data_IF_059671208095
#
_entry.id   IF_059671208095
#
_cell.length_a   1.000
_cell.length_b   1.000
_cell.length_c   1.000
_cell.angle_alpha   90.00
_cell.angle_beta   90.00
_cell.angle_gamma   90.00
#
_symmetry.space_group_name_H-M   'P 1'
#
loop_
_entity.id
_entity.type
_entity.pdbx_description
1 polymer ?
#
# COMPACT_ATOMS: atom_id res chain seq x y z
N UNK A 1 26.52 -71.66 17.11
CA UNK A 1 27.65 -71.95 16.31
C UNK A 1 28.15 -70.62 15.71
N UNK A 2 29.97 -70.32 16.41
CA UNK A 2 30.99 -70.82 15.40
C UNK A 2 31.09 -70.59 13.97
N UNK A 3 32.14 -69.49 14.07
CA UNK A 3 33.30 -69.28 14.16
C UNK A 3 33.88 -68.19 13.84
N UNK A 4 34.72 -67.24 14.25
CA UNK A 4 36.52 -67.14 14.67
C UNK A 4 37.29 -67.65 12.97
N UNK A 5 37.75 -66.23 13.24
CA UNK A 5 38.86 -65.59 13.33
C UNK A 5 40.06 -65.18 11.81
N UNK A 6 40.56 -64.54 11.51
CA UNK A 6 42.01 -64.05 12.21
C UNK A 6 42.66 -62.69 11.45
N UNK A 7 43.45 -62.27 12.75
CA UNK A 7 44.21 -61.24 12.04
C UNK A 7 45.57 -61.47 11.22
N UNK A 8 46.27 -60.60 10.55
CA UNK A 8 47.52 -61.09 10.15
C UNK A 8 47.74 -59.43 10.47
N UNK A 9 49.33 -59.69 11.00
CA UNK A 9 50.22 -58.42 10.67
C UNK A 9 51.09 -58.39 10.20
N UNK A 10 51.72 -57.86 9.57
CA UNK A 10 53.28 -57.61 8.52
C UNK A 10 53.71 -55.88 8.65
N UNK A 11 54.66 -55.18 9.24
CA UNK A 11 55.64 -55.41 8.94
C UNK A 11 56.49 -53.61 8.36
N UNK A 12 56.66 -53.21 9.26
CA UNK A 12 57.48 -51.72 9.15
C UNK A 12 58.66 -52.22 7.82
N UNK A 13 59.43 -51.05 7.43
CA UNK A 13 60.51 -50.67 7.77
C UNK A 13 60.90 -49.15 7.71
N UNK A 14 61.71 -48.11 8.22
CA UNK A 14 62.59 -47.08 8.62
C UNK A 14 63.19 -46.94 7.48
N UNK A 15 63.38 -45.93 6.87
CA UNK A 15 64.61 -45.29 6.64
C UNK A 15 64.53 -43.59 6.83
N UNK A 16 65.54 -43.31 7.70
CA UNK A 16 66.55 -42.49 7.56
C UNK A 16 66.36 -40.98 7.19
N UNK A 17 66.42 -40.26 7.97
CA UNK A 17 66.92 -38.82 8.15
C UNK A 17 68.04 -38.11 7.01
N UNK A 18 67.89 -36.74 6.47
CA UNK A 18 68.90 -35.65 6.39
C UNK A 18 67.97 -34.60 6.79
N UNK A 19 68.67 -33.79 7.43
CA UNK A 19 69.12 -32.53 7.52
C UNK A 19 69.32 -31.11 7.02
N UNK A 20 69.25 -30.68 6.16
CA UNK A 20 69.62 -29.75 5.76
C UNK A 20 68.72 -28.06 6.17
N UNK A 21 69.96 -27.68 7.00
CA UNK A 21 69.79 -26.36 7.49
C UNK A 21 69.67 -25.37 6.43
N UNK A 22 68.49 -24.81 6.28
CA UNK A 22 68.42 -23.69 5.27
C UNK A 22 67.45 -22.52 6.27
N UNK A 23 68.46 -21.08 6.35
CA UNK A 23 68.60 -19.61 6.97
C UNK A 23 66.90 -19.09 6.89
N UNK A 24 66.64 -18.42 7.74
CA UNK A 24 65.63 -17.66 8.32
C UNK A 24 65.99 -16.35 6.90
N UNK A 25 65.17 -16.15 6.76
CA UNK A 25 64.40 -14.65 6.07
C UNK A 25 62.91 -14.87 6.61
N UNK A 26 62.70 -13.33 7.17
CA UNK A 26 61.60 -13.21 7.46
C UNK A 26 60.27 -13.32 6.25
N UNK A 27 59.22 -13.95 5.92
CA UNK A 27 57.98 -13.70 5.25
C UNK A 27 57.57 -11.87 5.49
N UNK A 28 58.18 -11.22 4.22
CA UNK A 28 57.62 -10.29 3.70
C UNK A 28 55.91 -10.22 4.11
N UNK A 29 55.52 -9.61 4.80
CA UNK A 29 53.88 -9.36 4.82
C UNK A 29 53.56 -8.62 3.52
N UNK A 30 52.72 -9.91 3.53
CA UNK A 30 51.73 -9.97 2.55
C UNK A 30 50.67 -9.05 2.85
N UNK A 31 50.28 -7.72 2.05
CA UNK A 31 49.57 -6.55 2.25
C UNK A 31 48.72 -7.50 1.98
N UNK A 32 47.94 -7.53 3.10
CA UNK A 32 46.19 -8.22 3.12
C UNK A 32 45.75 -6.76 2.30
N UNK A 33 45.28 -7.04 1.12
CA UNK A 33 44.41 -6.48 0.28
C UNK A 33 42.79 -6.51 1.10
N UNK A 34 43.11 -5.56 2.09
CA UNK A 34 41.60 -4.90 2.50
C UNK A 34 40.97 -5.24 1.18
N UNK A 35 40.11 -5.84 0.78
CA UNK A 35 38.89 -5.72 0.00
C UNK A 35 37.84 -4.05 0.62
N UNK A 36 38.05 -3.15 0.30
CA UNK A 36 37.21 -2.29 0.21
C UNK A 36 36.04 -3.07 -0.31
N UNK A 37 35.22 -3.53 0.99
CA UNK A 37 33.86 -3.75 0.70
C UNK A 37 33.10 -2.50 -0.26
N UNK A 38 32.91 -2.39 -1.56
CA UNK A 38 31.84 -1.94 -2.08
C UNK A 38 30.58 -1.42 -0.83
N UNK A 39 30.44 -0.29 -0.46
CA UNK A 39 29.32 -0.32 0.78
C UNK A 39 27.53 -1.39 0.22
N UNK A 40 28.12 -2.32 -1.12
CA UNK A 40 26.81 -2.44 -1.05
C UNK A 40 26.49 -3.94 -0.17
N UNK A 41 25.50 -4.39 0.09
CA UNK A 41 25.03 -5.80 0.99
C UNK A 41 23.99 -6.27 1.10
N UNK A 42 23.03 -7.27 1.20
CA UNK A 42 21.70 -7.72 1.41
C UNK A 42 21.47 -6.64 2.11
N UNK A 43 19.91 -5.83 1.32
CA UNK A 43 18.74 -5.40 2.27
C UNK A 43 17.68 -5.93 2.57
N UNK A 44 17.01 -6.32 3.82
CA UNK A 44 16.50 -7.21 4.09
C UNK A 44 14.93 -5.89 4.11
N UNK A 45 13.35 -6.72 2.95
CA UNK A 45 12.40 -5.97 3.60
C UNK A 45 11.79 -7.21 4.13
N UNK A 46 10.89 -6.20 5.22
CA UNK A 46 9.72 -7.04 5.60
C UNK A 46 8.61 -7.02 4.93
N UNK A 47 7.78 -7.75 4.41
CA UNK A 47 6.10 -7.28 3.32
C UNK A 47 4.82 -8.04 4.58
N UNK A 48 4.38 -7.04 5.07
CA UNK A 48 3.33 -7.84 6.06
C UNK A 48 1.87 -7.64 4.73
N UNK A 49 1.33 -8.55 4.27
CA UNK A 49 0.04 -7.95 3.94
C UNK A 49 -1.06 -9.26 4.59
N UNK A 50 -2.67 -8.93 4.00
CA UNK A 50 -2.88 -10.24 4.44
C UNK A 50 -3.27 -10.97 3.04
N UNK A 51 -2.86 -12.23 3.17
CA UNK A 51 -2.99 -13.40 2.15
C UNK A 51 -4.19 -14.50 2.30
N UNK A 52 -4.78 -14.44 3.90
CA UNK A 52 -5.98 -14.99 3.80
C UNK A 52 -6.85 -14.29 4.99
N UNK A 53 -8.53 -14.52 5.27
CA UNK A 53 -9.01 -14.11 5.94
C UNK A 53 -10.05 -12.99 4.57
N UNK A 54 -10.88 -11.52 5.06
CA UNK A 54 -11.52 -10.75 4.82
C UNK A 54 -10.91 -10.04 3.26
N UNK A 55 -9.42 -9.87 3.75
CA UNK A 55 -8.76 -8.52 2.65
C UNK A 55 -7.97 -9.42 2.02
N UNK A 56 -7.65 -11.15 1.93
CA UNK A 56 -7.25 -11.67 0.93
C UNK A 56 -7.24 -11.24 -1.01
N UNK A 57 -7.86 -10.79 -1.16
CA UNK A 57 -7.58 -10.64 -2.87
C UNK A 57 -7.32 -9.69 -2.71
N UNK A 58 -7.22 -8.32 -2.18
CA UNK A 58 -6.81 -7.02 -2.01
C UNK A 58 -5.05 -6.97 -1.63
N UNK A 59 -4.78 -7.56 -0.60
CA UNK A 59 -3.32 -8.45 0.52
C UNK A 59 -2.52 -9.52 -1.03
N UNK A 60 -2.98 -10.29 -1.56
CA UNK A 60 -2.64 -10.78 -2.59
C UNK A 60 -2.04 -9.42 -4.16
N UNK A 61 -2.98 -8.78 -4.25
CA UNK A 61 -2.66 -7.88 -5.28
C UNK A 61 -1.75 -6.84 -4.60
N UNK A 62 -1.63 -6.91 -3.39
CA UNK A 62 -0.22 -5.86 -3.12
C UNK A 62 1.02 -6.83 -2.80
N UNK A 63 0.80 -8.07 -2.79
CA UNK A 63 2.30 -8.68 -3.25
C UNK A 63 2.04 -8.64 -4.28
N UNK A 64 1.55 -9.16 -5.08
CA UNK A 64 2.24 -9.20 -6.68
C UNK A 64 2.84 -7.60 -7.39
N UNK A 65 2.12 -6.52 -6.95
CA UNK A 65 2.86 -5.39 -7.19
C UNK A 65 4.23 -5.10 -6.89
N UNK A 66 4.58 -5.46 -5.62
CA UNK A 66 5.69 -5.62 -4.97
C UNK A 66 6.74 -6.43 -5.78
N UNK A 67 5.57 -7.89 -5.68
CA UNK A 67 7.23 -8.90 -6.63
C UNK A 67 7.47 -8.32 -7.58
N UNK A 68 6.33 -7.56 -8.71
CA UNK A 68 6.43 -7.60 -10.19
C UNK A 68 7.69 -6.27 -10.45
N UNK A 69 7.79 -5.50 -9.41
CA UNK A 69 8.88 -4.47 -9.45
C UNK A 69 10.49 -5.13 -9.27
N UNK A 70 10.21 -5.99 -7.85
CA UNK A 70 11.56 -6.55 -8.03
C UNK A 70 12.42 -7.13 -9.16
N UNK A 71 11.01 -7.83 -9.52
CA UNK A 71 11.49 -9.24 -10.50
C UNK A 71 11.76 -9.00 -11.56
N UNK A 72 10.96 -7.34 -12.35
CA UNK A 72 11.76 -6.59 -13.33
C UNK A 72 13.21 -6.10 -13.12
N UNK A 73 13.67 -5.62 -12.03
CA UNK A 73 14.55 -5.14 -11.40
C UNK A 73 16.12 -5.56 -11.18
N UNK A 74 15.28 -7.69 -11.16
CA UNK A 74 16.56 -8.28 -10.74
C UNK A 74 16.90 -8.22 -9.05
N UNK A 75 16.21 -8.10 -8.54
CA UNK A 75 16.26 -7.65 -7.08
C UNK A 75 17.37 -6.59 -6.48
N UNK A 76 17.40 -5.54 -7.40
CA UNK A 76 18.74 -4.97 -7.26
C UNK A 76 18.62 -3.28 -7.15
N UNK A 77 18.96 -2.14 -6.30
CA UNK A 77 18.65 -1.03 -5.94
C UNK A 77 20.20 -0.59 -5.26
N UNK A 78 20.70 0.21 -6.67
CA UNK A 78 22.38 0.81 -6.38
C UNK A 78 23.20 -0.79 -5.91
N UNK A 79 24.17 -0.39 -4.66
CA UNK A 79 24.84 -1.22 -4.48
C UNK A 79 24.01 -2.42 -3.73
N UNK A 80 22.77 -2.40 -3.09
CA UNK A 80 22.05 -3.46 -2.36
C UNK A 80 21.83 -4.41 -3.31
N UNK A 81 21.48 -5.69 -2.75
CA UNK A 81 20.38 -6.58 -3.22
C UNK A 81 19.60 -7.08 -1.93
N UNK A 82 18.11 -6.26 -2.68
CA UNK A 82 16.98 -6.31 -2.06
C UNK A 82 16.76 -7.79 -1.90
N UNK A 83 15.71 -8.39 -0.81
CA UNK A 83 15.35 -9.98 -0.39
C UNK A 83 14.13 -9.26 0.58
N UNK A 84 12.56 -9.95 0.24
CA UNK A 84 12.11 -10.08 0.36
C UNK A 84 11.21 -10.81 1.47
N UNK A 85 10.98 -10.90 2.74
CA UNK A 85 9.79 -12.22 3.70
C UNK A 85 8.54 -11.65 3.91
N UNK A 86 7.85 -12.56 3.29
CA UNK A 86 6.63 -12.28 3.59
C UNK A 86 5.63 -12.43 4.63
N UNK A 87 5.20 -11.84 4.84
CA UNK A 87 4.13 -12.10 6.64
C UNK A 87 2.61 -12.11 5.94
N UNK A 88 1.90 -13.09 6.12
CA UNK A 88 0.34 -13.22 6.82
C UNK A 88 0.30 -12.56 7.93
N UNK A 89 -0.90 -11.23 8.09
CA UNK A 89 -1.46 -11.05 9.07
C UNK A 89 -2.39 -11.52 8.83
N UNK A 90 -3.45 -12.42 7.94
CA UNK A 90 -4.78 -12.76 8.21
C UNK A 90 -5.96 -12.13 8.41
N UNK A 91 -5.08 -11.05 8.31
CA UNK A 91 -6.47 -9.60 8.08
C UNK A 91 -6.58 -9.27 9.55
N UNK A 92 -6.34 -9.82 10.72
CA UNK A 92 -6.29 -10.00 12.08
C UNK A 92 -5.02 -8.84 12.60
N UNK A 93 -5.48 -7.71 13.40
CA UNK A 93 -4.26 -6.83 13.96
C UNK A 93 -3.37 -7.52 15.02
N UNK A 94 -4.14 -8.65 15.80
CA UNK A 94 -2.90 -9.30 16.57
C UNK A 94 -1.99 -9.95 15.90
N UNK A 95 -1.82 -10.73 14.47
CA UNK A 95 -1.74 -11.28 13.67
C UNK A 95 -0.57 -10.59 13.37
N UNK A 96 -0.64 -9.32 12.97
CA UNK A 96 0.16 -8.56 12.32
C UNK A 96 1.03 -8.20 12.82
N UNK A 97 0.98 -7.52 14.41
CA UNK A 97 2.10 -7.51 15.36
C UNK A 97 2.88 -8.47 15.79
N UNK A 98 2.03 -9.93 15.80
CA UNK A 98 2.99 -11.01 16.41
C UNK A 98 3.76 -11.06 14.68
N UNK A 99 3.79 -11.06 13.49
CA UNK A 99 4.41 -10.97 12.19
C UNK A 99 5.62 -10.08 11.98
N UNK A 100 4.97 -8.79 12.58
CA UNK A 100 6.07 -7.31 12.74
C UNK A 100 7.22 -7.78 13.73
N UNK A 101 6.80 -8.51 14.93
CA UNK A 101 7.93 -9.07 16.12
C UNK A 101 8.55 -9.33 15.47
N UNK A 102 8.17 -11.16 14.64
CA UNK A 102 9.23 -12.06 14.62
C UNK A 102 10.26 -11.23 13.05
N UNK A 103 9.49 -10.82 12.01
CA UNK A 103 10.10 -10.00 11.18
C UNK A 103 11.52 -8.96 11.33
N UNK A 104 11.15 -8.19 12.84
CA UNK A 104 12.29 -7.72 12.99
C UNK A 104 13.43 -8.47 14.22
N UNK A 105 13.09 -9.45 15.00
CA UNK A 105 13.34 -10.17 16.09
C UNK A 105 14.03 -11.07 15.74
N UNK A 106 13.64 -11.66 14.34
CA UNK A 106 14.01 -13.45 14.01
C UNK A 106 14.65 -13.39 12.79
N UNK A 107 13.79 -12.43 11.52
CA UNK A 107 14.77 -11.89 10.43
C UNK A 107 15.65 -10.93 10.52
N UNK A 108 15.11 -9.89 11.14
CA UNK A 108 16.48 -8.49 11.45
C UNK A 108 16.07 -7.98 9.73
N UNK A 109 14.96 -7.56 9.55
CA UNK A 109 14.03 -6.56 8.53
C UNK A 109 15.18 -5.09 8.57
N UNK A 110 15.42 -4.55 7.48
CA UNK A 110 15.99 -3.22 7.57
C UNK A 110 14.81 -2.00 7.50
N UNK A 111 13.69 -2.81 7.14
CA UNK A 111 12.00 -2.27 6.85
C UNK A 111 11.16 -2.98 7.00
N UNK A 112 10.15 -2.19 7.16
CA UNK A 112 9.01 -3.22 7.13
C UNK A 112 7.89 -2.25 5.69
N UNK A 113 7.36 -2.94 5.13
CA UNK A 113 6.00 -2.80 3.92
C UNK A 113 5.09 -2.85 4.45
N UNK A 114 4.03 -2.02 4.31
CA UNK A 114 2.68 -2.65 4.85
C UNK A 114 2.37 -2.40 6.16
N UNK A 115 1.15 -3.00 7.30
CA UNK A 115 0.37 -3.32 6.56
C UNK A 115 -0.56 -2.59 5.54
N UNK A 116 -1.91 -3.55 4.86
CA UNK A 116 -3.14 -2.65 4.21
C UNK A 116 -3.60 -1.90 5.25
N UNK A 117 -4.35 -3.59 5.99
CA UNK A 117 -5.82 -2.91 6.79
C UNK A 117 -5.37 -2.20 8.02
N UNK A 118 -5.77 -0.83 7.78
CA UNK A 118 -6.08 0.31 8.69
C UNK A 118 -6.00 -0.35 10.30
N UNK A 119 -6.65 -1.09 11.24
CA UNK A 119 -6.22 -1.57 12.24
C UNK A 119 -5.05 -2.32 12.94
N UNK A 120 -4.89 -3.60 11.61
CA UNK A 120 -3.35 -3.89 11.59
C UNK A 120 -1.99 -3.10 11.13
N UNK A 121 -2.40 -1.86 10.37
CA UNK A 121 -1.20 -0.71 10.01
C UNK A 121 -0.96 -0.10 11.34
N UNK A 122 -2.19 0.39 12.15
CA UNK A 122 -1.98 1.37 13.46
C UNK A 122 -1.25 0.48 13.97
N UNK A 123 -1.88 -0.46 14.72
CA UNK A 123 -1.12 -1.14 15.87
C UNK A 123 0.61 -1.98 15.22
N UNK A 124 0.83 -2.36 14.30
CA UNK A 124 2.21 -2.55 13.44
C UNK A 124 3.17 -0.77 13.73
N UNK A 125 2.41 0.09 13.41
CA UNK A 125 3.36 1.30 13.33
C UNK A 125 3.79 1.61 14.91
N UNK A 126 2.72 1.75 15.65
CA UNK A 126 3.03 1.71 16.83
C UNK A 126 4.49 0.97 17.68
N UNK A 127 4.48 -0.98 17.24
CA UNK A 127 5.52 -1.30 17.43
C UNK A 127 6.99 -0.92 16.75
N UNK A 128 6.60 -0.76 15.23
CA UNK A 128 7.67 -0.32 14.86
C UNK A 128 8.59 0.82 15.01
N UNK A 129 8.21 1.76 15.70
CA UNK A 129 8.39 2.97 16.28
C UNK A 129 9.02 3.04 17.21
N UNK A 130 8.76 1.65 17.89
CA UNK A 130 9.47 1.83 19.52
C UNK A 130 10.55 0.79 19.41
N UNK A 131 10.61 0.02 17.95
CA UNK A 131 12.02 -0.35 17.92
C UNK A 131 12.94 0.15 16.91
N UNK A 132 12.48 1.43 16.41
CA UNK A 132 13.26 2.02 16.03
C UNK A 132 13.13 1.76 14.32
N UNK A 133 12.10 1.06 13.55
CA UNK A 133 12.10 0.37 12.45
C UNK A 133 11.43 1.04 11.39
N UNK A 134 12.19 1.44 10.23
CA UNK A 134 11.21 2.01 9.80
C UNK A 134 9.84 1.18 8.61
N UNK A 135 8.69 1.99 8.67
CA UNK A 135 7.31 1.54 8.20
C UNK A 135 7.08 2.35 6.56
N UNK A 136 7.30 1.77 5.61
CA UNK A 136 6.77 2.31 4.24
C UNK A 136 5.08 1.62 4.70
N UNK A 137 4.24 2.46 4.82
CA UNK A 137 2.74 1.96 5.24
C UNK A 137 1.75 2.18 3.87
N UNK A 138 1.17 1.13 3.92
CA UNK A 138 0.36 0.64 2.63
C UNK A 138 -1.68 0.91 2.78
N UNK A 139 -1.30 1.47 4.26
CA UNK A 139 -2.82 1.83 4.59
C UNK A 139 -3.55 3.36 4.29
N UNK A 140 -4.55 3.31 4.09
CA UNK A 140 -5.10 4.69 3.88
C UNK A 140 -5.56 5.46 5.18
N UNK A 141 -5.52 4.45 6.49
CA UNK A 141 -6.08 4.90 7.53
C UNK A 141 -5.81 6.48 7.31
N UNK A 142 -6.41 7.51 7.88
CA UNK A 142 -5.56 8.82 7.69
C UNK A 142 -4.83 8.58 9.17
N UNK A 143 -4.85 8.33 10.30
CA UNK A 143 -4.01 8.51 11.67
C UNK A 143 -2.57 8.07 11.30
N UNK A 144 -2.28 7.28 10.29
CA UNK A 144 -1.23 6.84 10.35
C UNK A 144 -0.38 7.71 10.46
N UNK A 145 -0.68 8.88 9.76
CA UNK A 145 0.44 9.88 9.18
C UNK A 145 0.03 11.36 10.15
N UNK A 146 -1.31 11.96 9.73
CA UNK A 146 -2.11 12.88 10.30
C UNK A 146 -1.76 13.38 11.94
N UNK A 147 -1.67 12.51 12.64
CA UNK A 147 -2.15 12.30 13.76
C UNK A 147 -0.88 11.96 14.78
N UNK A 148 0.24 11.03 13.67
CA UNK A 148 1.30 10.62 14.24
C UNK A 148 2.72 11.58 13.96
N UNK A 149 3.59 11.64 14.76
CA UNK A 149 5.02 12.32 15.33
C UNK A 149 6.02 11.02 14.95
N UNK A 150 5.75 10.13 14.95
CA UNK A 150 6.28 8.75 14.39
C UNK A 150 7.42 9.09 13.18
N UNK A 151 9.13 9.23 13.56
CA UNK A 151 9.69 9.43 12.13
C UNK A 151 9.89 8.64 11.75
N UNK A 152 9.51 6.96 11.85
CA UNK A 152 9.94 5.77 11.33
C UNK A 152 8.45 5.58 10.37
N UNK A 153 7.48 5.89 10.22
CA UNK A 153 6.41 6.17 9.69
C UNK A 153 6.20 6.84 8.65
N UNK A 154 6.24 6.47 7.08
CA UNK A 154 5.92 7.00 5.85
C UNK A 154 4.94 6.22 4.98
N UNK A 155 3.96 7.46 4.84
CA UNK A 155 2.80 6.85 4.13
C UNK A 155 2.91 6.80 2.52
N UNK A 156 3.70 5.66 1.40
CA UNK A 156 4.11 5.48 0.13
C UNK A 156 3.35 4.78 -0.75
N UNK A 157 2.40 3.84 0.04
CA UNK A 157 1.51 2.98 -0.75
C UNK A 157 0.12 3.32 -0.93
N UNK A 158 0.09 4.07 -0.45
CA UNK A 158 -1.87 4.33 -0.51
C UNK A 158 -1.85 6.39 -0.06
N UNK A 159 -2.60 6.62 -0.72
CA UNK A 159 -3.29 8.50 -0.14
C UNK A 159 -3.89 7.76 1.39
N UNK A 160 -4.51 8.98 1.69
CA UNK A 160 -5.08 8.90 3.42
C UNK A 160 -6.82 8.57 2.69
N UNK A 161 -6.92 8.40 3.44
CA UNK A 161 -8.83 8.06 3.33
C UNK A 161 -9.33 9.09 2.98
N UNK A 162 -9.28 9.75 3.83
CA UNK A 162 -9.99 11.24 3.63
C UNK A 162 -9.34 12.10 2.43
N UNK A 163 -8.20 11.96 2.21
CA UNK A 163 -7.05 12.57 0.97
C UNK A 163 -8.27 12.89 -0.19
N UNK A 164 -8.55 11.16 -0.86
CA UNK A 164 -9.23 10.68 -2.00
C UNK A 164 -10.53 11.35 -1.75
N UNK A 165 -11.15 11.27 -0.20
CA UNK A 165 -12.49 11.72 -0.63
C UNK A 165 -12.79 13.00 -0.55
N UNK A 166 -12.38 14.13 -0.01
CA UNK A 166 -12.12 15.32 0.00
C UNK A 166 -12.13 15.86 -1.58
N UNK A 167 -11.28 15.45 -2.14
CA UNK A 167 -11.44 15.40 -3.75
C UNK A 167 -12.71 15.10 -4.17
N UNK A 168 -13.42 13.78 -4.26
CA UNK A 168 -14.84 13.18 -4.43
C UNK A 168 -16.34 14.34 -3.81
N UNK A 169 -15.96 15.02 -2.03
CA UNK A 169 -16.53 15.99 -2.13
C UNK A 169 -17.05 17.34 -2.83
N UNK A 170 -15.38 17.31 -3.31
CA UNK A 170 -15.45 19.00 -4.00
C UNK A 170 -15.51 18.51 -5.66
N UNK A 171 -15.80 17.74 -5.87
CA UNK A 171 -16.14 17.48 -7.33
C UNK A 171 -17.58 17.06 -7.42
N UNK A 172 -18.21 16.99 -6.57
CA UNK A 172 -19.53 16.69 -6.19
C UNK A 172 -20.36 18.25 -6.14
N UNK A 173 -20.00 19.25 -5.21
CA UNK A 173 -19.75 20.62 -5.45
C UNK A 173 -19.60 20.97 -6.70
N UNK A 174 -18.87 20.62 -7.38
CA UNK A 174 -18.85 21.31 -8.70
C UNK A 174 -19.22 21.10 -9.72
N UNK A 175 -19.96 19.34 -10.12
CA UNK A 175 -20.97 19.47 -10.70
C UNK A 175 -22.74 19.64 -10.27
N UNK A 176 -22.44 20.66 -9.35
CA UNK A 176 -23.79 21.13 -8.92
C UNK A 176 -24.72 20.53 -7.73
N UNK A 177 -24.20 19.42 -7.57
CA UNK A 177 -25.04 18.08 -6.92
C UNK A 177 -24.87 19.28 -5.41
N UNK A 178 -26.20 18.66 -4.25
CA UNK A 178 -26.54 19.81 -3.75
C UNK A 178 -26.89 18.99 -2.19
N UNK A 179 -27.50 17.50 -2.72
CA UNK A 179 -27.45 16.98 -1.31
C UNK A 179 -27.13 15.67 -1.19
N UNK A 180 -26.64 15.09 -0.34
CA UNK A 180 -25.90 13.86 -0.42
C UNK A 180 -26.30 12.64 0.40
N UNK A 181 -26.56 11.51 0.47
CA UNK A 181 -25.93 10.57 1.19
C UNK A 181 -24.61 9.52 1.20
N UNK A 182 -24.28 9.29 2.39
CA UNK A 182 -23.00 8.09 2.25
C UNK A 182 -23.12 6.77 2.99
N UNK A 183 -22.44 6.03 2.75
CA UNK A 183 -22.59 4.21 3.00
C UNK A 183 -21.16 4.30 2.69
N UNK A 184 -20.76 3.68 4.35
CA UNK A 184 -19.58 2.84 4.80
C UNK A 184 -19.32 2.26 5.55
N UNK A 185 -18.17 1.23 5.79
CA UNK A 185 -17.90 0.43 6.71
C UNK A 185 -17.81 0.99 8.26
N UNK A 186 -18.01 0.03 9.48
CA UNK A 186 -18.05 0.90 11.01
C UNK A 186 -16.91 1.11 11.15
N UNK A 187 -15.54 1.14 10.76
CA UNK A 187 -14.57 1.40 11.30
C UNK A 187 -13.74 2.26 10.86
N UNK A 188 -12.27 2.45 11.49
CA UNK A 188 -11.58 3.75 11.31
C UNK A 188 -11.65 4.04 9.26
N UNK A 189 -10.99 3.06 8.48
CA UNK A 189 -10.90 3.49 7.05
C UNK A 189 -12.89 3.86 6.77
N UNK A 190 -13.54 3.43 6.90
CA UNK A 190 -15.13 3.94 6.63
C UNK A 190 -15.62 5.37 7.03
N UNK A 191 -14.93 5.32 8.28
CA UNK A 191 -15.21 6.86 9.13
C UNK A 191 -14.48 7.74 8.11
N UNK A 192 -12.77 7.37 8.11
CA UNK A 192 -12.29 8.46 7.28
C UNK A 192 -12.66 8.70 6.29
N UNK A 193 -13.53 7.75 4.96
CA UNK A 193 -13.31 7.60 3.65
C UNK A 193 -15.12 8.23 3.90
N UNK A 194 -16.02 8.10 4.66
CA UNK A 194 -17.29 9.41 4.37
C UNK A 194 -16.90 10.16 5.30
N UNK A 195 -15.92 10.67 6.42
CA UNK A 195 -15.88 11.47 6.92
C UNK A 195 -14.90 12.51 5.75
N UNK A 196 -14.34 12.44 5.08
CA UNK A 196 -13.45 13.00 3.97
C UNK A 196 -14.42 13.94 3.03
N UNK A 197 -15.13 12.84 2.26
CA UNK A 197 -16.62 13.35 1.52
C UNK A 197 -17.39 14.18 2.28
N UNK A 198 -17.96 14.15 3.24
CA UNK A 198 -18.79 14.71 3.53
C UNK A 198 -18.26 15.88 3.77
N UNK A 199 -17.19 15.98 4.41
CA UNK A 199 -16.44 17.43 4.83
C UNK A 199 -16.27 18.29 3.87
N UNK A 200 -15.73 18.08 2.41
CA UNK A 200 -15.65 18.99 1.36
C UNK A 200 -16.86 18.95 0.86
N UNK A 201 -17.74 18.40 1.23
CA UNK A 201 -19.36 18.77 0.44
C UNK A 201 -20.01 19.64 1.17
N UNK A 202 -19.83 19.42 2.71
CA UNK A 202 -20.27 20.35 3.58
C UNK A 202 -19.77 21.59 3.39
N UNK A 203 -18.45 22.10 3.34
CA UNK A 203 -17.37 23.12 3.13
C UNK A 203 -17.74 23.79 1.72
N UNK A 204 -18.08 22.96 0.78
CA UNK A 204 -18.85 23.66 -0.42
C UNK A 204 -20.29 24.02 -0.36
N UNK A 205 -20.89 24.21 0.72
CA UNK A 205 -22.45 24.15 1.08
C UNK A 205 -23.39 23.27 0.29
N UNK A 206 -22.91 22.19 0.71
CA UNK A 206 -23.78 20.78 0.23
C UNK A 206 -24.71 20.31 1.70
N UNK A 207 -25.77 19.53 1.29
CA UNK A 207 -26.04 19.04 2.97
C UNK A 207 -26.01 17.14 2.60
N UNK A 208 -25.83 17.18 3.68
CA UNK A 208 -25.78 15.57 4.34
C UNK A 208 -27.31 15.05 4.12
N UNK A 209 -28.09 14.07 3.40
CA UNK A 209 -29.25 14.13 4.09
C UNK A 209 -29.21 12.79 4.92
N UNK A 210 -28.36 11.89 5.30
CA UNK A 210 -28.17 10.67 5.55
C UNK A 210 -26.44 9.79 5.47
N UNK A 211 -26.15 9.18 6.82
CA UNK A 211 -24.94 9.02 6.96
C UNK A 211 -25.46 7.14 7.37
N UNK A 212 -24.99 6.25 6.07
CA UNK A 212 -25.24 5.06 7.02
C UNK A 212 -24.00 4.59 7.23
N UNK A 213 -23.99 3.73 8.11
CA UNK A 213 -22.71 2.66 8.54
C UNK A 213 -23.27 1.25 8.40
N UNK A 214 -22.43 0.33 7.68
CA UNK A 214 -22.29 -1.02 7.75
C UNK A 214 -21.34 -1.83 8.82
N UNK A 215 -21.51 -2.78 9.41
CA UNK A 215 -20.59 -3.93 9.83
C UNK A 215 -19.23 -4.10 8.71
N UNK A 216 -18.37 -4.51 9.14
CA UNK A 216 -17.07 -4.64 8.60
C UNK A 216 -17.08 -5.87 8.39
N UNK A 217 -17.01 -6.40 7.01
CA UNK A 217 -17.32 -8.22 6.53
C UNK A 217 -18.90 -8.02 6.01
N UNK A 218 -19.47 -7.14 5.85
CA UNK A 218 -21.01 -7.40 5.20
C UNK A 218 -20.85 -7.59 4.31
N UNK A 219 -21.50 -8.57 3.70
CA UNK A 219 -21.53 -8.91 1.99
C UNK A 219 -23.06 -8.51 1.53
N UNK A 220 -23.98 -8.28 2.20
CA UNK A 220 -25.49 -8.38 1.22
C UNK A 220 -25.41 -6.84 1.83
N UNK A 221 -25.68 -5.67 1.45
CA UNK A 221 -25.97 -4.31 1.50
C UNK A 221 -27.78 -3.85 1.28
N UNK A 222 -28.15 -4.82 0.48
CA UNK A 222 -29.86 -4.62 0.08
C UNK A 222 -30.75 -3.79 0.86
N UNK A 223 -30.69 -3.80 2.52
CA UNK A 223 -31.55 -3.36 3.20
C UNK A 223 -30.91 -1.83 3.21
N UNK A 224 -29.22 -1.46 3.38
CA UNK A 224 -29.10 -0.08 2.88
C UNK A 224 -29.41 0.60 1.75
N UNK A 225 -29.38 -0.25 0.82
CA UNK A 225 -30.19 -0.33 -0.21
C UNK A 225 -31.17 0.51 -0.50
N UNK A 226 -32.46 0.02 0.16
CA UNK A 226 -33.13 0.26 -0.13
C UNK A 226 -33.93 1.32 1.09
N UNK A 227 -32.87 2.03 2.07
CA UNK A 227 -33.01 2.91 2.88
C UNK A 227 -32.53 4.33 1.78
N UNK A 228 -31.12 3.88 1.12
CA UNK A 228 -30.58 4.54 0.15
C UNK A 228 -31.59 5.38 -0.51
N UNK A 229 -32.50 4.42 -1.53
CA UNK A 229 -32.99 4.79 -2.79
C UNK A 229 -34.67 5.21 -2.10
N UNK A 230 -35.10 5.41 -0.84
CA UNK A 230 -35.93 5.82 -0.59
C UNK A 230 -35.74 7.56 0.13
N UNK A 231 -33.98 8.20 -0.06
CA UNK A 231 -33.98 9.82 0.08
C UNK A 231 -33.74 10.51 -1.30
N UNK A 232 -34.56 11.71 -0.85
CA UNK A 232 -34.22 12.43 -1.78
C UNK A 232 -32.89 13.04 -1.98
N UNK A 233 -32.02 12.68 -2.94
CA UNK A 233 -30.48 13.23 -2.92
C UNK A 233 -30.07 13.09 -4.25
N UNK A 234 -29.44 13.79 -4.50
CA UNK A 234 -28.25 14.63 -5.99
C UNK A 234 -27.25 13.11 -6.20
N UNK A 235 -26.91 12.88 -5.04
CA UNK A 235 -25.44 11.65 -4.85
C UNK A 235 -25.45 11.03 -3.63
N UNK A 236 -24.84 9.42 -4.09
CA UNK A 236 -24.84 8.82 -3.16
C UNK A 236 -23.22 8.78 -3.33
N UNK A 237 -22.22 8.80 -1.65
CA UNK A 237 -21.64 8.26 -2.14
C UNK A 237 -21.19 7.02 -1.27
N UNK A 238 -20.15 6.06 -1.92
CA UNK A 238 -20.13 4.76 -0.69
C UNK A 238 -18.50 4.23 -0.77
N UNK A 239 -17.88 4.64 0.52
CA UNK A 239 -16.79 3.62 0.56
C UNK A 239 -17.21 2.14 0.84
N UNK A 240 -16.21 1.01 0.34
CA UNK A 240 -16.10 0.03 0.54
C UNK A 240 -14.70 -0.52 0.67
N UNK A 241 -14.61 -1.74 1.53
CA UNK A 241 -12.77 -2.27 1.15
C UNK A 241 -12.84 -3.30 0.17
N UNK A 242 -13.11 -2.91 -0.97
CA UNK A 242 -12.50 -3.70 -2.39
C UNK A 242 -13.35 -5.05 -2.31
N UNK A 243 -13.65 -5.85 -1.40
CA UNK A 243 -14.06 -7.23 -0.76
C UNK A 243 -15.43 -7.70 -1.63
N UNK A 244 -16.17 -8.20 -0.66
CA UNK A 244 -17.21 -8.70 -0.84
C UNK A 244 -18.55 -7.73 -0.61
N UNK A 245 -17.76 -6.61 0.09
CA UNK A 245 -19.05 -5.45 0.71
C UNK A 245 -19.20 -4.43 -0.86
N UNK A 246 -17.93 -3.99 -1.46
CA UNK A 246 -17.94 -3.67 -3.02
C UNK A 246 -18.91 -4.10 -3.89
N UNK A 247 -18.82 -5.70 -4.12
CA UNK A 247 -19.49 -6.52 -5.12
C UNK A 247 -20.84 -6.39 -5.02
N UNK A 248 -21.28 -6.54 -3.32
CA UNK A 248 -22.49 -5.93 -2.79
C UNK A 248 -23.15 -5.29 -2.91
N UNK A 249 -22.51 -3.95 -2.88
CA UNK A 249 -22.91 -3.05 -2.96
C UNK A 249 -22.85 -2.30 -4.75
N UNK A 250 -22.27 -2.25 -5.42
CA UNK A 250 -22.08 -2.30 -7.15
C UNK A 250 -23.54 -3.22 -7.80
N UNK A 251 -23.84 -4.54 -7.18
CA UNK A 251 -24.85 -5.15 -7.01
C UNK A 251 -26.54 -4.38 -7.02
N UNK A 252 -26.32 -3.94 -5.67
CA UNK A 252 -27.45 -3.22 -4.85
C UNK A 252 -27.45 -1.92 -6.34
N UNK A 253 -26.77 -0.94 -6.20
CA UNK A 253 -27.13 -0.36 -7.65
C UNK A 253 -27.87 -0.45 -8.40
N UNK A 254 -27.54 -1.50 -9.07
CA UNK A 254 -28.07 -2.25 -10.11
C UNK A 254 -29.59 -2.63 -9.83
N UNK A 255 -29.60 -3.32 -8.91
CA UNK A 255 -30.92 -4.45 -8.14
C UNK A 255 -31.86 -3.11 -7.90
N UNK A 256 -32.01 -2.25 -7.20
CA UNK A 256 -32.57 -0.91 -6.53
C UNK A 256 -32.83 0.10 -7.62
N UNK A 257 -31.95 0.41 -8.57
CA UNK A 257 -32.17 1.58 -9.25
C UNK A 257 -31.52 2.85 -8.69
N UNK A 258 -30.47 2.65 -7.88
CA UNK A 258 -29.96 4.18 -7.31
C UNK A 258 -29.18 4.85 -8.00
N UNK A 259 -28.71 4.38 -9.04
CA UNK A 259 -28.11 5.17 -10.22
C UNK A 259 -28.92 5.59 -11.09
N UNK A 260 -30.42 5.58 -11.15
CA UNK A 260 -31.75 5.89 -12.14
C UNK A 260 -32.17 7.56 -11.17
N UNK A 261 -31.85 7.71 -10.24
CA UNK A 261 -32.59 8.69 -9.39
C UNK A 261 -31.07 9.78 -8.41
N UNK A 262 -30.14 9.07 -8.73
CA UNK A 262 -29.31 9.99 -7.93
C UNK A 262 -27.62 9.80 -8.39
N UNK A 263 -26.04 10.37 -8.66
CA UNK A 263 -25.26 10.13 -9.02
C UNK A 263 -24.33 9.34 -7.92
N UNK A 264 -24.09 8.11 -8.68
CA UNK A 264 -22.91 7.25 -7.54
C UNK A 264 -22.12 7.95 -7.81
N UNK A 265 -21.32 8.55 -6.75
CA UNK A 265 -19.56 8.52 -6.91
C UNK A 265 -19.17 7.60 -5.89
N UNK A 266 -17.15 6.47 -5.49
CA UNK A 266 -17.09 5.69 -4.68
C UNK A 266 -15.61 5.73 -4.09
N UNK A 267 -15.28 5.51 -3.46
CA UNK A 267 -13.69 5.64 -3.17
C UNK A 267 -13.36 4.45 -3.98
N UNK A 268 -11.80 4.75 -4.11
CA UNK A 268 -10.72 3.85 -4.50
C UNK A 268 -11.09 2.10 -4.80
N UNK A 269 -11.67 1.88 -3.74
CA UNK A 269 -11.45 0.49 -3.35
C UNK A 269 -13.01 -0.73 -4.09
N UNK A 270 -13.46 0.32 -4.44
CA UNK A 270 -15.13 0.40 -5.06
C UNK A 270 -15.34 -0.23 -6.22
N UNK A 271 -14.00 0.37 -6.94
CA UNK A 271 -14.27 0.02 -8.63
C UNK A 271 -13.07 -0.82 -9.23
N UNK A 272 -12.32 -1.32 -7.85
CA UNK A 272 -11.57 -2.08 -8.40
C UNK A 272 -11.48 -3.38 -9.45
N UNK A 273 -10.70 -3.34 -10.40
CA UNK A 273 -10.70 -5.07 -11.39
C UNK A 273 -11.61 -5.84 -10.99
N UNK A 274 -11.41 -6.69 -9.42
CA UNK A 274 -11.78 -7.52 -8.61
C UNK A 274 -13.71 -7.70 -8.79
N UNK A 275 -13.89 -6.32 -7.65
CA UNK A 275 -15.50 -6.53 -8.03
C UNK A 275 -15.92 -5.80 -9.33
N UNK A 276 -15.39 -4.72 -10.07
CA UNK A 276 -16.10 -4.88 -11.93
C UNK A 276 -16.12 -5.99 -12.33
N UNK A 277 -15.09 -6.80 -12.62
CA UNK A 277 -15.27 -7.94 -12.99
C UNK A 277 -16.41 -8.88 -12.99
N UNK A 278 -17.15 -8.86 -11.58
CA UNK A 278 -18.17 -9.72 -11.16
C UNK A 278 -19.57 -9.19 -11.08
N UNK A 279 -19.41 -7.66 -11.44
CA UNK A 279 -20.97 -6.86 -11.31
C UNK A 279 -21.22 -6.67 -13.17
N UNK A 280 -20.22 -6.41 -13.72
CA UNK A 280 -19.83 -6.53 -15.38
C UNK A 280 -20.60 -5.04 -15.82
N UNK A 281 -21.24 -5.25 -17.08
CA UNK A 281 -21.31 -3.43 -17.56
C UNK A 281 -22.58 -3.02 -16.61
N UNK A 282 -23.10 -3.08 -15.34
CA UNK A 282 -23.85 -2.43 -15.08
C UNK A 282 -23.56 -1.63 -13.72
N UNK A 283 -21.63 -1.81 -13.70
CA UNK A 283 -21.04 -0.64 -13.39
C UNK A 283 -20.76 0.50 -14.16
N UNK A 284 -21.09 0.71 -15.00
CA UNK A 284 -20.71 1.63 -16.64
C UNK A 284 -21.64 3.10 -16.17
N UNK A 285 -20.65 4.06 -15.82
CA UNK A 285 -20.92 5.19 -15.55
C UNK A 285 -20.64 5.98 -14.43
N UNK A 286 -20.30 5.08 -13.55
CA UNK A 286 -19.86 5.02 -11.90
C UNK A 286 -19.04 5.93 -12.06
N UNK A 287 -18.56 6.98 -10.86
CA UNK A 287 -17.57 7.73 -10.45
C UNK A 287 -16.68 6.90 -9.55
N UNK A 288 -15.83 7.34 -9.08
CA UNK A 288 -14.74 6.83 -8.28
C UNK A 288 -14.04 7.71 -7.73
N UNK A 289 -13.73 8.09 -6.83
CA UNK A 289 -12.01 8.94 -6.26
C UNK A 289 -10.76 8.34 -5.99
N UNK A 290 -9.77 8.25 -6.84
CA UNK A 290 -8.59 7.70 -6.81
C UNK A 290 -7.55 8.28 -6.76
N UNK A 291 -6.28 7.13 -6.56
CA UNK A 291 -5.01 7.68 -6.54
C UNK A 291 -4.44 6.82 -7.93
N UNK A 292 -5.01 5.65 -8.35
CA UNK A 292 -4.41 4.86 -8.98
C UNK A 292 -5.81 5.00 -10.12
N UNK A 293 -5.72 5.12 -11.51
CA UNK A 293 -6.80 5.18 -12.71
C UNK A 293 -6.00 4.10 -14.07
N UNK A 294 -6.59 2.86 -13.33
CA UNK A 294 -5.91 1.26 -14.72
C UNK A 294 -6.42 1.83 -16.24
N UNK A 295 -7.59 2.74 -16.18
CA UNK A 295 -7.74 3.46 -17.52
C UNK A 295 -6.73 4.58 -17.99
N UNK A 296 -5.99 5.21 -17.42
CA UNK A 296 -4.98 6.67 -17.61
C UNK A 296 -4.37 6.24 -19.21
N UNK A 297 -3.98 7.13 -19.86
CA UNK A 297 -3.45 7.10 -21.23
C UNK A 297 -2.05 7.78 -20.80
N UNK A 298 -1.58 7.49 -19.54
CA UNK A 298 -0.08 7.74 -18.92
C UNK A 298 0.26 6.34 -19.39
N UNK A 299 2.03 6.59 -20.18
CA UNK A 299 3.00 5.53 -20.87
C UNK A 299 3.13 4.71 -19.14
N UNK A 300 3.59 5.03 -18.66
CA UNK A 300 3.77 4.21 -17.04
C UNK A 300 2.91 3.23 -16.64
N UNK A 301 1.57 4.12 -16.44
CA UNK A 301 0.39 3.33 -16.11
C UNK A 301 0.24 1.94 -17.16
N UNK A 302 0.57 2.38 -18.55
CA UNK A 302 0.13 1.26 -19.80
C UNK A 302 1.15 0.24 -19.50
N UNK A 303 2.47 0.59 -19.26
CA UNK A 303 3.24 -0.26 -19.33
C UNK A 303 3.53 -1.41 -18.15
N UNK A 304 3.35 -0.42 -16.87
CA UNK A 304 2.50 -1.14 -15.44
C UNK A 304 1.56 -2.34 -15.80
N UNK A 305 0.33 -1.89 -16.41
CA UNK A 305 -0.89 -2.78 -16.26
C UNK A 305 -0.29 -3.93 -17.12
N UNK A 306 0.56 -3.68 -18.44
CA UNK A 306 0.91 -4.58 -19.59
C UNK A 306 1.64 -5.57 -18.83
N UNK A 307 3.03 -4.95 -18.29
CA UNK A 307 3.20 -6.40 -17.19
C UNK A 307 2.70 -7.30 -16.55
N UNK A 308 2.12 -6.56 -15.68
CA UNK A 308 0.99 -7.04 -14.78
C UNK A 308 0.35 -7.74 -15.17
N UNK A 309 -0.53 -8.08 -16.12
CA UNK A 309 -1.45 -9.01 -16.85
C UNK A 309 -0.50 -9.91 -17.94
N UNK A 310 0.48 -9.50 -17.99
CA UNK A 310 1.43 -10.58 -18.75
C UNK A 310 1.81 -11.24 -17.81
N UNK A 311 2.22 -10.67 -16.14
CA UNK A 311 2.80 -12.03 -15.27
C UNK A 311 1.67 -12.67 -14.42
N UNK A 312 -0.03 -12.04 -14.45
CA UNK A 312 -0.21 -12.41 -13.41
C UNK A 312 -1.84 -12.91 -14.23
N UNK A 313 -1.97 -12.61 -15.43
CA UNK A 313 -3.70 -12.65 -16.08
C UNK A 313 -4.42 -11.84 -15.60
N UNK A 314 -4.16 -10.67 -14.58
CA UNK A 314 -5.21 -10.06 -14.08
C UNK A 314 -5.19 -8.49 -14.61
N UNK A 315 -5.40 -7.26 -14.30
CA UNK A 315 -5.67 -6.63 -14.29
C UNK A 315 -5.29 -5.62 -13.04
N UNK A 316 -3.86 -5.02 -12.95
CA UNK A 316 -3.94 -4.28 -11.47
C UNK A 316 -4.51 -3.64 -10.72
N UNK A 317 -4.73 -3.67 -9.22
CA UNK A 317 -5.75 -2.98 -8.80
C UNK A 317 -4.63 -1.52 -8.26
N UNK A 318 -5.41 -1.19 -7.38
CA UNK A 318 -4.81 0.03 -6.98
C UNK A 318 -3.82 -0.22 -5.76
N UNK A 319 -3.99 -1.62 -5.02
CA UNK A 319 -2.90 -1.90 -4.21
C UNK A 319 -1.62 -2.27 -4.46
N UNK A 320 -1.88 -3.15 -5.62
CA UNK A 320 -0.93 -3.68 -6.79
C UNK A 320 -0.18 -2.03 -7.08
N UNK A 321 -0.67 -0.96 -7.81
CA UNK A 321 -0.25 -0.28 -7.70
C UNK A 321 0.62 0.53 -6.61
N UNK A 322 -0.16 0.48 -5.64
CA UNK A 322 0.53 1.29 -4.70
C UNK A 322 2.07 0.47 -3.90
N UNK A 323 1.92 -0.87 -4.23
CA UNK A 323 2.87 -1.34 -3.45
C UNK A 323 4.20 -1.44 -4.86
N UNK A 324 3.66 -1.24 -5.97
CA UNK A 324 5.34 -0.76 -6.56
C UNK A 324 5.56 0.43 -6.80
N UNK A 325 4.69 1.59 -6.85
CA UNK A 325 5.38 3.18 -5.87
C UNK A 325 6.30 2.70 -4.89
N UNK A 326 5.75 1.80 -4.03
CA UNK A 326 6.42 1.80 -2.88
C UNK A 326 7.87 1.24 -3.03
N UNK A 327 8.14 0.12 -3.92
CA UNK A 327 9.35 -0.54 -4.48
C UNK A 327 9.82 0.75 -5.22
N UNK A 328 9.44 1.68 -6.11
CA UNK A 328 10.37 2.43 -6.95
C UNK A 328 10.39 3.58 -5.81
N UNK A 329 10.31 4.21 -4.93
CA UNK A 329 10.82 4.89 -4.16
C UNK A 329 11.89 4.49 -3.35
N UNK A 330 11.90 2.85 -2.26
CA UNK A 330 12.92 2.59 -2.01
C UNK A 330 14.10 2.22 -2.81
N UNK A 331 13.95 1.97 -3.76
CA UNK A 331 14.91 1.74 -5.13
C UNK A 331 15.23 3.02 -4.97
N UNK A 332 15.17 3.93 -5.36
CA UNK A 332 15.15 5.56 -5.74
C UNK A 332 16.45 5.62 -4.36
N UNK A 333 15.90 5.42 -3.15
CA UNK A 333 16.83 5.84 -1.85
C UNK A 333 17.48 4.92 -2.18
N UNK A 334 17.61 3.89 -1.91
CA UNK A 334 18.73 3.12 -1.56
C UNK A 334 19.98 3.45 -3.12
N UNK A 335 19.52 3.47 -4.25
CA UNK A 335 19.82 4.08 -5.07
C UNK A 335 21.61 5.26 -4.74
N UNK A 336 20.46 6.42 -4.29
CA UNK A 336 21.05 7.85 -3.54
C UNK A 336 21.80 7.44 -2.13
N UNK A 337 21.78 5.80 -1.36
CA UNK A 337 22.55 5.62 -0.06
C UNK A 337 23.74 5.84 -0.33
N UNK A 338 24.61 6.87 -0.48
CA UNK A 338 25.92 7.02 -0.60
C UNK A 338 27.02 6.34 0.54
N UNK A 339 27.31 4.71 0.46
CA UNK A 339 27.69 4.16 1.37
C UNK A 339 27.40 3.71 2.82
N UNK A 340 26.14 4.06 3.36
CA UNK A 340 25.90 3.45 4.66
C UNK A 340 24.08 3.53 4.45
N UNK A 341 24.20 1.73 5.06
CA UNK A 341 22.69 1.13 4.63
C UNK A 341 21.93 2.26 5.61
N UNK A 342 20.65 2.59 4.71
CA UNK A 342 19.57 3.09 5.11
C UNK A 342 18.38 2.63 6.24
N UNK A 343 18.54 2.83 7.41
CA UNK A 343 17.56 2.18 8.52
C UNK A 343 16.78 3.50 8.71
N UNK A 344 15.64 3.05 9.32
CA UNK A 344 14.51 3.53 10.27
C UNK A 344 14.80 4.81 9.80
N UNK A 345 14.87 6.42 10.76
CA UNK A 345 14.74 7.32 10.35
C UNK A 345 14.67 7.70 9.25
N UNK A 346 16.44 7.61 8.93
CA UNK A 346 17.19 7.90 8.12
C UNK A 346 17.01 7.00 6.62
N UNK A 347 16.13 6.06 6.49
CA UNK A 347 15.62 5.94 5.27
C UNK A 347 14.01 6.47 5.07
N UNK A 348 13.35 6.83 6.51
CA UNK A 348 12.27 7.88 6.21
C UNK A 348 12.59 9.22 5.00
N UNK A 349 13.54 9.83 6.05
CA UNK A 349 14.20 11.12 4.93
C UNK A 349 14.84 11.15 3.94
N UNK A 350 15.35 9.96 3.60
CA UNK A 350 15.86 9.81 2.68
C UNK A 350 14.87 9.49 1.15
N UNK A 351 13.87 8.97 1.49
CA UNK A 351 13.12 8.55 0.64
C UNK A 351 12.15 9.68 0.68
N UNK A 352 11.90 10.68 1.93
CA UNK A 352 11.51 11.84 1.72
C UNK A 352 11.85 12.95 0.41
N UNK A 353 13.38 12.73 0.50
CA UNK A 353 14.04 13.80 -0.32
C UNK A 353 14.58 13.09 -1.80
N UNK A 354 14.30 11.68 -1.72
CA UNK A 354 14.62 11.41 -3.38
C UNK A 354 13.23 11.83 -4.27
N UNK A 355 12.29 11.09 -3.13
CA UNK A 355 11.02 11.12 -4.07
C UNK A 355 10.35 12.17 -5.21
N UNK A 356 10.75 13.51 -4.79
CA UNK A 356 10.28 14.43 -6.26
C UNK A 356 11.72 14.81 -6.67
N UNK A 357 12.52 14.16 -7.00
CA UNK A 357 13.51 13.78 -8.14
C UNK A 357 13.41 12.80 -9.31
N UNK A 358 12.65 11.87 -8.53
CA UNK A 358 12.01 10.69 -10.01
C UNK A 358 11.10 11.47 -10.71
N UNK A 359 11.37 11.22 -11.99
CA UNK A 359 10.82 11.05 -13.02
C UNK A 359 9.85 9.52 -13.31
N UNK A 360 8.85 9.69 -14.32
CA UNK A 360 7.99 8.26 -14.86
C UNK A 360 7.59 7.55 -13.62
N UNK A 361 7.44 8.02 -12.20
CA UNK A 361 6.67 7.27 -11.21
C UNK A 361 5.63 7.16 -11.88
N UNK A 362 4.90 5.44 -11.13
CA UNK A 362 3.69 5.21 -11.80
C UNK A 362 2.57 6.34 -11.21
N UNK A 363 2.51 6.98 -10.26
CA UNK A 363 1.20 7.85 -9.86
C UNK A 363 2.09 9.45 -10.17
N UNK A 364 3.40 9.51 -11.49
CA UNK A 364 3.30 11.02 -11.86
C UNK A 364 4.39 11.56 -10.38
N UNK A 365 4.42 13.14 -10.34
CA UNK A 365 4.44 13.47 -9.12
C UNK A 365 4.26 13.38 -7.91
N UNK A 366 5.80 13.01 -6.75
CA UNK A 366 5.00 12.61 -5.48
C UNK A 366 5.87 13.22 -4.75
N UNK A 367 5.44 13.76 -3.71
CA UNK A 367 6.15 14.45 -2.17
C UNK A 367 6.04 13.80 -1.07
N UNK A 368 6.11 14.52 0.07
CA UNK A 368 5.60 14.06 1.28
C UNK A 368 5.49 15.64 1.93
N UNK A 369 4.25 15.49 2.93
CA UNK A 369 4.04 16.52 3.53
C UNK A 369 4.74 16.97 5.09
N UNK A 370 4.86 17.36 6.03
CA UNK A 370 5.79 17.48 7.21
C UNK A 370 4.95 16.52 7.86
N UNK A 371 3.58 15.62 8.13
CA UNK A 371 3.34 14.56 8.60
C UNK A 371 3.71 13.24 8.21
N UNK A 372 4.34 13.04 7.53
CA UNK A 372 4.77 11.71 6.78
C UNK A 372 3.72 11.20 5.80
N UNK A 373 2.67 12.42 5.47
CA UNK A 373 1.40 11.66 4.43
C UNK A 373 2.22 12.06 2.64
N UNK A 374 2.00 11.24 2.10
CA UNK A 374 2.41 11.45 0.48
C UNK A 374 1.15 12.41 -0.08
N UNK A 375 1.94 13.34 -0.95
CA UNK A 375 1.53 14.25 -1.84
C UNK A 375 1.41 13.68 -3.30
N UNK A 376 0.19 13.50 -3.73
CA UNK A 376 -0.18 13.27 -5.35
C UNK A 376 -1.61 13.71 -5.68
N UNK A 377 -1.56 12.94 -7.27
CA UNK A 377 -2.75 13.62 -8.00
C UNK A 377 -3.78 12.65 -7.50
N UNK A 378 -4.73 12.75 -7.45
CA UNK A 378 -6.12 12.60 -7.48
C UNK A 378 -7.02 12.43 -8.07
N UNK A 379 -7.73 11.49 -8.99
CA UNK A 379 -8.54 11.43 -9.91
C UNK A 379 -10.14 11.06 -9.67
N UNK A 380 -10.58 11.77 -10.18
CA UNK A 380 -12.11 11.10 -10.59
C UNK A 380 -12.36 10.47 -11.47
N UNK A 381 -12.32 9.23 -11.48
CA UNK A 381 -12.63 8.38 -12.54
C UNK A 381 -14.06 7.78 -12.91
N UNK A 382 -14.31 7.57 -14.11
CA UNK A 382 -15.67 6.79 -14.78
C UNK A 382 -15.61 5.41 -15.10
N UNK A 383 -16.10 4.58 -14.46
CA UNK A 383 -16.16 3.09 -15.17
C UNK A 383 -16.28 3.26 -16.78
N UNK A 384 -15.90 2.79 -17.56
CA UNK A 384 -15.95 3.03 -18.76
C UNK A 384 -15.78 0.85 -19.91
N UNK A 385 -16.10 1.28 -20.63
CA UNK A 385 -16.35 -0.31 -21.31
C UNK A 385 -14.82 -0.51 -22.01
N UNK A 386 -13.65 -1.32 -21.72
CA UNK A 386 -12.76 -1.02 -22.71
C UNK A 386 -12.37 -2.83 -23.68
N UNK A 387 -12.33 -3.20 -24.79
CA UNK A 387 -11.80 -3.99 -25.04
C UNK A 387 -12.03 -5.29 -23.90
N UNK A 388 -13.09 -5.63 -23.99
CA UNK A 388 -14.35 -6.54 -22.74
C UNK A 388 -14.38 -6.91 -21.97
N UNK A 389 -13.44 -5.75 -21.18
CA UNK A 389 -13.51 -5.58 -19.71
C UNK A 389 -13.95 -4.28 -19.59
N UNK A 390 -14.10 -3.68 -18.03
CA UNK A 390 -14.54 -2.23 -17.54
C UNK A 390 -12.69 -1.99 -17.03
N UNK A 391 -12.93 -0.21 -17.18
CA UNK A 391 -11.85 0.23 -17.10
C UNK A 391 -12.34 1.51 -16.01
N UNK A 392 -11.45 1.85 -15.01
CA UNK A 392 -11.71 3.21 -14.33
C UNK A 392 -10.99 4.17 -15.46
N UNK A 393 -11.82 4.55 -16.16
CA UNK A 393 -11.26 6.50 -16.95
C UNK A 393 -10.98 7.30 -16.00
N UNK A 394 -10.21 8.33 -16.58
CA UNK A 394 -9.61 9.92 -15.88
C UNK A 394 -11.19 10.73 -16.26
N UNK A 395 -11.90 10.89 -15.30
CA UNK A 395 -12.78 12.42 -15.37
C UNK A 395 -12.31 13.98 -15.54
N UNK A 396 -11.58 13.49 -13.97
CA UNK A 396 -11.05 14.52 -13.39
C UNK A 396 -9.95 14.79 -12.62
N UNK A 397 -8.84 15.31 -12.63
CA UNK A 397 -7.70 15.46 -11.85
C UNK A 397 -7.37 16.60 -10.92
N UNK A 398 -7.12 16.32 -9.36
CA UNK A 398 -6.91 17.02 -8.81
C UNK A 398 -5.33 16.71 -8.71
N UNK A 399 -3.95 18.14 -8.88
CA UNK A 399 -2.84 17.75 -8.90
C UNK A 399 -2.45 18.40 -6.99
N UNK A 400 -1.34 17.48 -7.27
CA UNK A 400 -0.36 18.26 -5.32
C UNK A 400 -1.56 18.29 -4.60
N UNK A 401 -2.56 17.22 -4.61
CA UNK A 401 -3.30 16.97 -3.53
C UNK A 401 -2.45 16.24 -2.21
N UNK A 402 -2.71 17.10 -0.88
CA UNK A 402 -2.50 16.54 0.57
C UNK A 402 -3.04 15.77 0.94
N UNK A 403 -3.07 14.54 2.55
CA UNK A 403 -3.78 14.60 2.88
C UNK A 403 -5.29 15.93 3.91
N UNK A 404 -4.75 16.64 3.85
CA UNK A 404 -5.42 17.75 4.71
C UNK A 404 -6.06 18.74 3.26
N UNK A 405 -6.15 18.18 2.31
CA UNK A 405 -6.58 19.05 0.88
C UNK A 405 -6.44 20.47 0.88
N UNK A 406 -7.23 21.67 0.77
CA UNK A 406 -7.50 23.53 1.46
C UNK A 406 -7.15 23.60 2.78
N UNK A 407 -7.36 22.62 3.71
CA UNK A 407 -7.34 22.57 5.12
C UNK A 407 -6.19 23.27 5.42
N UNK A 408 -6.30 24.34 6.81
CA UNK A 408 -4.80 24.33 7.31
C UNK A 408 -4.32 22.89 8.41
N UNK A 409 -3.37 22.52 8.19
CA UNK A 409 -2.99 20.94 9.14
C UNK A 409 -2.85 20.93 10.67
N UNK A 410 -2.50 22.11 11.12
CA UNK A 410 -2.50 22.82 12.18
C UNK A 410 -4.31 22.69 13.00
N UNK A 411 -5.32 23.07 12.32
CA UNK A 411 -6.28 23.62 12.71
C UNK A 411 -7.30 22.09 12.57
N UNK A 412 -6.71 21.38 11.30
CA UNK A 412 -7.47 19.77 11.33
C UNK A 412 -7.15 19.21 12.57
N UNK A 413 -6.06 19.13 13.03
CA UNK A 413 -5.27 17.79 13.46
C UNK A 413 -5.81 18.31 15.33
N UNK A 414 -6.22 19.82 15.40
CA UNK A 414 -7.31 19.65 16.46
C UNK A 414 -8.59 18.74 17.05
N UNK A 415 -9.08 18.88 15.84
CA UNK A 415 -10.26 18.08 15.12
C UNK A 415 -10.08 16.39 16.25
N UNK A 416 -10.92 15.70 16.61
CA UNK A 416 -11.02 14.20 16.55
C UNK A 416 -10.49 13.61 15.25
N UNK A 417 -10.24 12.36 15.37
CA UNK A 417 -10.32 11.26 14.20
C UNK A 417 -11.84 11.33 13.88
N UNK A 418 -12.55 10.93 12.77
CA UNK A 418 -13.44 10.58 12.33
C UNK A 418 -13.68 9.81 12.99
N UNK A 419 -15.18 9.62 12.93
CA UNK A 419 -16.04 8.50 13.59
C UNK A 419 -17.20 8.57 13.37
N UNK A 420 -18.59 7.73 13.40
CA UNK A 420 -19.80 7.69 13.07
C UNK A 420 -20.78 8.98 13.02
N UNK A 421 -19.95 9.45 14.36
CA UNK A 421 -20.53 10.70 15.11
C UNK A 421 -19.77 12.20 14.79
N UNK A 422 -18.63 11.42 14.18
CA UNK A 422 -17.77 13.35 14.46
C UNK A 422 -17.83 13.24 12.63
N UNK A 423 -18.10 13.98 12.24
CA UNK A 423 -17.23 14.39 10.63
C UNK A 423 -17.23 16.37 10.89
N UNK A 424 -16.08 16.47 9.98
CA UNK A 424 -15.34 17.77 9.98
C UNK A 424 -16.63 18.89 9.71
N UNK A 425 -17.00 19.48 10.62
CA UNK A 425 -18.17 20.30 10.05
C UNK A 425 -17.51 22.02 9.96
#
# INVERSE_FOLDING_TARGET
MHRRTRRTFLAVPAAAIALTLAACAPPAASEDEQSSSSGGGDYRVGLITSLTGFAAATGTDMQRGWDLYWTQNGDQAGEYTVSTVVEDDASDPQSAVDKATRLVTDESVDVVVGPLLAGNALAVADYLTREGVANLSQTSADDISQRSSSPYVLRTGSAAGSQTTLAAGQWAVDEGLTRAATICPDYAFGWDTCGGFATSFLDGGGEIAAQLWYPQGTSDLSTYATQLGGLDVDVIFAGTTGGTDAIGFLRSVNDYGLADDAEIITGAATTTPNPLSQVGPSAVGLHSSTYYADGSESPEIEEFRTSYEEAYGAVPSVYAAGAYVTAELLAAALEESAGAKPVGADLVDLVKATAPEQEDLLWGDISFDDYNGIVTSIFITEVAAHDGGLWNTVDTQYDDVSQFWSFDPETWIENPAFSQTFTHQ
#
